data_IF_892784903094
#
_entry.id   IF_892784903094
#
_cell.length_a   1.000
_cell.length_b   1.000
_cell.length_c   1.000
_cell.angle_alpha   90.00
_cell.angle_beta   90.00
_cell.angle_gamma   90.00
#
_symmetry.space_group_name_H-M   'P 1'
#
loop_
_entity.id
_entity.type
_entity.pdbx_description
1 polymer ?
#
# COMPACT_ATOMS: atom_id res chain seq x y z
N UNK A 1 -10.66 -34.37 52.74
CA UNK A 1 -10.89 -33.97 51.02
C UNK A 1 -10.77 -32.54 51.17
N UNK A 2 -9.84 -31.73 50.68
CA UNK A 2 -10.35 -30.31 49.83
C UNK A 2 -10.71 -30.35 48.68
N UNK A 3 -12.21 -29.91 48.96
CA UNK A 3 -12.39 -29.06 47.64
C UNK A 3 -12.11 -27.96 46.87
N UNK A 4 -11.34 -27.98 46.16
CA UNK A 4 -10.56 -26.57 45.82
C UNK A 4 -11.84 -26.46 44.30
N UNK A 5 -12.79 -25.09 45.06
CA UNK A 5 -13.39 -24.44 44.23
C UNK A 5 -12.39 -23.61 43.24
N UNK A 6 -12.85 -24.27 41.79
CA UNK A 6 -12.29 -23.46 40.65
C UNK A 6 -13.46 -22.39 40.69
N UNK A 7 -12.88 -20.79 41.01
CA UNK A 7 -14.17 -19.77 40.57
C UNK A 7 -14.29 -20.13 39.06
N UNK A 8 -15.90 -20.07 39.15
CA UNK A 8 -16.43 -19.51 37.45
C UNK A 8 -15.47 -18.80 36.70
N UNK A 9 -15.28 -17.35 37.58
CA UNK A 9 -14.24 -16.26 36.55
C UNK A 9 -13.28 -17.72 36.00
N UNK A 10 -12.45 -18.22 36.64
CA UNK A 10 -10.97 -18.49 35.85
C UNK A 10 -11.60 -19.38 34.52
N UNK A 11 -12.05 -20.29 34.42
CA UNK A 11 -12.75 -21.11 33.36
C UNK A 11 -13.41 -19.73 32.23
N UNK A 12 -13.91 -18.58 32.77
CA UNK A 12 -14.40 -17.89 31.52
C UNK A 12 -12.95 -16.98 30.80
N UNK A 13 -12.01 -16.80 31.90
CA UNK A 13 -10.38 -16.27 31.52
C UNK A 13 -10.04 -17.28 30.72
N UNK A 14 -9.65 -18.72 30.87
CA UNK A 14 -9.55 -19.87 30.21
C UNK A 14 -9.99 -19.77 28.83
N UNK A 15 -11.79 -19.36 28.95
CA UNK A 15 -12.03 -19.98 27.50
C UNK A 15 -11.71 -18.82 26.72
N UNK A 16 -12.08 -17.40 27.04
CA UNK A 16 -11.60 -16.20 26.13
C UNK A 16 -9.66 -16.44 25.42
N UNK A 17 -9.04 -16.86 26.40
CA UNK A 17 -7.77 -17.03 25.87
C UNK A 17 -7.91 -18.15 24.77
N UNK A 18 -8.37 -19.45 25.01
CA UNK A 18 -8.29 -20.39 24.08
C UNK A 18 -9.01 -20.36 22.93
N UNK A 19 -10.19 -19.27 22.59
CA UNK A 19 -10.88 -18.19 21.81
C UNK A 19 -10.10 -17.64 20.58
N UNK A 20 -9.07 -16.67 21.59
CA UNK A 20 -8.25 -15.59 20.44
C UNK A 20 -7.01 -16.83 19.87
N UNK A 21 -6.55 -17.67 20.67
CA UNK A 21 -5.25 -18.50 20.35
C UNK A 21 -6.32 -19.37 19.05
N UNK A 22 -7.37 -19.44 19.07
CA UNK A 22 -7.90 -20.61 17.97
C UNK A 22 -8.29 -19.93 16.56
N UNK A 23 -8.71 -18.11 16.73
CA UNK A 23 -9.03 -17.25 15.81
C UNK A 23 -7.74 -16.52 15.10
N UNK A 24 -6.94 -16.27 15.85
CA UNK A 24 -5.74 -16.08 15.13
C UNK A 24 -5.16 -16.69 13.78
N UNK A 25 -5.40 -18.05 13.51
CA UNK A 25 -4.23 -18.51 12.67
C UNK A 25 -4.96 -18.54 11.08
N UNK A 26 -6.27 -18.56 10.84
CA UNK A 26 -6.73 -18.15 9.74
C UNK A 26 -8.64 -17.61 9.64
N UNK A 27 -8.73 -16.00 9.07
CA UNK A 27 -9.70 -15.38 8.48
C UNK A 27 -9.85 -13.86 9.11
N UNK A 28 -10.22 -13.06 8.10
CA UNK A 28 -10.28 -11.52 8.80
C UNK A 28 -11.28 -11.66 9.70
N UNK A 29 -11.32 -10.42 10.44
CA UNK A 29 -12.00 -10.35 11.48
C UNK A 29 -13.52 -10.55 11.30
N UNK A 30 -14.50 -11.65 12.17
CA UNK A 30 -15.69 -11.73 12.22
C UNK A 30 -16.34 -11.00 13.92
N UNK A 31 -16.99 -10.40 14.23
CA UNK A 31 -17.38 -10.03 15.50
C UNK A 31 -18.41 -10.83 16.05
N UNK A 32 -18.41 -12.13 16.81
CA UNK A 32 -19.44 -12.67 17.63
C UNK A 32 -19.58 -11.53 18.60
N UNK A 33 -20.94 -11.62 18.76
CA UNK A 33 -21.50 -10.66 19.75
C UNK A 33 -22.36 -11.35 21.10
N UNK A 34 -21.81 -11.28 22.31
CA UNK A 34 -22.22 -11.60 23.38
C UNK A 34 -22.38 -10.58 24.39
N UNK A 35 -23.10 -10.23 24.73
CA UNK A 35 -23.63 -9.12 25.54
C UNK A 35 -22.52 -8.77 26.61
N UNK A 36 -22.08 -7.72 26.73
CA UNK A 36 -20.72 -6.83 27.83
C UNK A 36 -19.69 -6.67 27.17
N UNK A 37 -18.86 -5.93 27.02
CA UNK A 37 -17.70 -4.91 26.47
C UNK A 37 -17.08 -5.86 25.45
N UNK A 38 -16.65 -5.27 24.49
CA UNK A 38 -16.22 -5.92 23.54
C UNK A 38 -14.76 -5.68 23.39
N UNK A 39 -14.19 -7.27 24.01
CA UNK A 39 -12.63 -6.95 24.23
C UNK A 39 -12.58 -7.45 22.46
N UNK A 40 -12.38 -6.47 21.61
CA UNK A 40 -11.56 -7.27 19.90
C UNK A 40 -10.57 -7.63 20.29
N UNK A 41 -10.16 -8.95 20.16
CA UNK A 41 -8.77 -10.17 19.57
C UNK A 41 -8.44 -9.46 18.66
N UNK A 42 -6.80 -9.03 18.54
CA UNK A 42 -6.28 -8.38 17.39
C UNK A 42 -4.98 -9.49 17.69
N UNK A 43 -5.08 -10.16 16.14
CA UNK A 43 -4.41 -11.16 15.88
C UNK A 43 -2.50 -10.32 16.04
N UNK A 44 -1.31 -11.28 15.77
CA UNK A 44 -0.08 -10.81 16.02
C UNK A 44 0.14 -9.42 15.09
N UNK A 45 -0.58 -9.43 13.65
CA UNK A 45 -0.16 -8.11 13.35
C UNK A 45 -0.70 -6.91 13.88
N UNK A 46 -2.44 -6.91 13.92
CA UNK A 46 -2.60 -5.83 14.99
C UNK A 46 -2.18 -5.41 15.97
N UNK A 47 -1.55 -6.44 16.48
CA UNK A 47 -0.83 -5.83 17.94
C UNK A 47 0.53 -4.94 17.36
N UNK A 48 1.33 -5.59 16.09
CA UNK A 48 2.59 -5.02 16.08
C UNK A 48 1.99 -3.13 15.60
N UNK A 49 1.53 -3.03 14.88
CA UNK A 49 0.80 -1.58 14.51
C UNK A 49 0.44 -0.81 15.65
N UNK A 50 -0.07 -1.92 16.56
CA UNK A 50 -0.23 -0.47 17.97
C UNK A 50 0.86 -0.49 18.42
N UNK A 51 1.63 -1.40 18.93
CA UNK A 51 2.91 -1.13 19.06
C UNK A 51 4.13 -0.40 18.19
N UNK A 52 4.16 0.07 17.28
CA UNK A 52 4.26 1.16 16.32
C UNK A 52 4.13 2.45 16.61
N UNK A 53 2.35 2.53 16.62
CA UNK A 53 1.96 3.67 16.75
C UNK A 53 2.60 4.46 18.68
N UNK A 54 2.89 3.60 19.43
CA UNK A 54 2.69 4.07 20.80
C UNK A 54 4.58 3.78 20.71
N UNK A 55 5.60 3.77 19.99
CA UNK A 55 6.87 3.62 19.83
C UNK A 55 7.40 2.78 20.70
N UNK A 56 6.58 1.33 20.77
CA UNK A 56 7.43 0.75 21.67
C UNK A 56 7.64 -0.44 20.96
N UNK A 57 7.42 -0.75 20.00
CA UNK A 57 7.51 -2.09 19.02
C UNK A 57 9.31 -2.09 18.76
N UNK A 58 10.15 -3.32 18.92
CA UNK A 58 11.33 -3.94 18.90
C UNK A 58 11.55 -3.81 17.94
N UNK A 59 12.91 -2.89 17.45
CA UNK A 59 12.92 -2.74 15.79
C UNK A 59 14.06 -2.78 15.66
N UNK A 60 14.68 -4.58 16.75
CA UNK A 60 16.18 -5.37 16.73
C UNK A 60 16.21 -6.09 15.05
N UNK A 61 17.23 -5.88 14.69
CA UNK A 61 18.34 -5.77 14.99
C UNK A 61 18.77 -4.18 14.45
N UNK A 62 17.65 -3.20 14.39
CA UNK A 62 17.90 -2.04 13.24
C UNK A 62 17.65 -0.74 14.45
N UNK A 63 18.77 0.19 14.61
CA UNK A 63 18.77 1.46 15.23
C UNK A 63 17.36 2.07 15.38
N UNK A 64 16.57 2.21 15.42
CA UNK A 64 15.11 2.71 15.55
C UNK A 64 15.61 4.66 14.54
N UNK A 65 17.20 5.13 15.18
CA UNK A 65 17.02 6.49 15.11
C UNK A 65 17.38 6.69 13.66
N UNK A 66 17.87 5.29 13.25
CA UNK A 66 18.17 5.25 11.61
C UNK A 66 16.86 5.21 10.36
N UNK A 67 15.46 4.96 11.32
CA UNK A 67 14.83 4.23 10.62
C UNK A 67 13.92 5.49 10.38
N UNK A 68 13.12 5.69 9.06
CA UNK A 68 12.03 6.14 8.78
C UNK A 68 11.35 6.26 9.60
N UNK A 69 10.73 7.74 9.90
CA UNK A 69 9.41 7.69 11.07
C UNK A 69 8.32 6.82 10.56
N UNK A 70 7.48 6.04 10.99
CA UNK A 70 6.55 5.36 10.72
C UNK A 70 5.07 6.68 10.54
N UNK A 71 4.11 5.95 9.91
CA UNK A 71 3.03 6.94 9.78
C UNK A 71 2.85 8.57 9.59
N UNK A 72 3.95 9.48 8.82
CA UNK A 72 4.01 10.61 8.99
C UNK A 72 2.90 10.62 7.81
N UNK A 73 1.92 11.87 8.54
CA UNK A 73 0.80 11.78 6.86
C UNK A 73 1.27 12.72 5.69
N UNK A 74 2.03 12.55 5.06
CA UNK A 74 2.74 13.19 3.86
C UNK A 74 1.49 13.50 3.06
N UNK A 75 0.73 12.74 2.58
CA UNK A 75 -0.27 12.63 1.14
C UNK A 75 -1.20 11.73 1.40
N UNK A 76 -2.24 12.61 1.02
CA UNK A 76 -3.83 11.30 0.79
C UNK A 76 -4.33 11.28 -0.56
N UNK A 77 -4.76 10.62 -1.66
CA UNK A 77 -5.13 11.00 -2.50
C UNK A 77 -6.17 9.90 -2.91
N UNK A 78 -7.35 9.79 -3.16
CA UNK A 78 -8.63 9.36 -3.39
C UNK A 78 -9.26 9.15 -4.44
N UNK A 79 -9.21 8.10 -5.66
CA UNK A 79 -10.37 7.83 -6.30
C UNK A 79 -11.42 7.75 -5.71
N UNK A 80 -12.23 7.53 -5.77
CA UNK A 80 -14.06 7.83 -5.65
C UNK A 80 -14.75 6.75 -6.94
N UNK A 81 -15.87 5.43 -6.83
CA UNK A 81 -17.01 5.30 -7.44
C UNK A 81 -18.21 5.76 -6.82
N UNK A 82 -19.12 6.69 -6.75
CA UNK A 82 -20.09 7.21 -5.82
C UNK A 82 -21.12 6.36 -5.87
N UNK A 83 -21.38 5.57 -6.94
CA UNK A 83 -22.18 4.77 -7.25
C UNK A 83 -22.21 2.93 -6.31
N UNK A 84 -20.98 2.98 -5.74
CA UNK A 84 -20.97 1.87 -5.17
C UNK A 84 -19.96 2.25 -3.97
N UNK A 85 -20.02 3.34 -3.16
CA UNK A 85 -19.78 3.75 -2.27
C UNK A 85 -18.09 2.99 -2.23
N UNK A 86 -17.29 3.36 -3.12
CA UNK A 86 -16.01 2.69 -3.24
C UNK A 86 -14.92 3.65 -3.24
N UNK A 87 -14.07 3.14 -2.40
CA UNK A 87 -12.41 4.65 -2.50
C UNK A 87 -11.82 3.60 -2.16
N UNK A 88 -10.92 4.54 -3.29
CA UNK A 88 -9.46 3.67 -3.37
C UNK A 88 -7.89 4.50 -2.83
N UNK A 89 -7.67 4.39 -2.25
CA UNK A 89 -6.12 5.65 -1.69
C UNK A 89 -5.24 5.24 -2.99
N UNK A 90 -4.81 6.21 -3.10
CA UNK A 90 -3.39 5.93 -4.33
C UNK A 90 -2.31 6.48 -3.69
N UNK A 91 -1.56 5.46 -3.87
CA UNK A 91 -0.24 5.73 -3.56
C UNK A 91 0.34 5.34 -5.03
N UNK A 92 1.75 5.71 -4.97
CA UNK A 92 2.61 5.36 -6.10
C UNK A 92 3.40 4.34 -6.10
N UNK A 93 3.59 3.61 -7.67
CA UNK A 93 4.60 2.71 -8.05
C UNK A 93 4.12 1.40 -7.56
N UNK A 94 2.66 1.28 -7.23
CA UNK A 94 1.78 0.27 -6.98
C UNK A 94 0.72 0.52 -8.05
N UNK A 95 1.09 0.05 -8.80
CA UNK A 95 0.45 0.19 -9.83
C UNK A 95 -1.03 1.46 -10.37
N UNK A 96 -0.59 2.18 -9.91
CA UNK A 96 -1.45 3.54 -9.76
C UNK A 96 -1.87 3.83 -10.40
N UNK A 97 -1.32 3.78 -11.91
CA UNK A 97 -2.30 4.49 -13.51
C UNK A 97 -3.37 3.37 -13.54
N UNK A 98 -2.72 1.94 -13.28
CA UNK A 98 -3.88 1.15 -13.79
C UNK A 98 -5.18 0.87 -13.05
N UNK A 99 -4.67 1.19 -11.57
CA UNK A 99 -6.09 1.50 -10.88
C UNK A 99 -6.99 2.78 -11.18
N UNK A 100 -6.39 3.89 -11.39
CA UNK A 100 -6.76 4.98 -11.38
C UNK A 100 -7.71 5.15 -12.99
N UNK A 101 -7.05 3.92 -13.80
CA UNK A 101 -7.83 3.35 -14.84
C UNK A 101 -9.34 2.28 -14.72
N UNK A 102 -9.04 1.58 -14.04
CA UNK A 102 -10.33 0.86 -13.28
C UNK A 102 -11.42 1.62 -12.45
N UNK A 103 -10.71 2.51 -11.74
CA UNK A 103 -11.99 3.65 -11.18
C UNK A 103 -12.98 4.85 -12.32
N UNK A 104 -12.05 5.34 -13.35
CA UNK A 104 -12.70 5.36 -14.45
C UNK A 104 -13.79 4.52 -15.03
N UNK A 105 -13.12 3.08 -15.43
CA UNK A 105 -14.03 2.04 -15.78
C UNK A 105 -14.97 2.12 -15.04
N UNK A 106 -14.80 1.69 -14.16
CA UNK A 106 -16.38 1.49 -12.97
C UNK A 106 -17.02 3.02 -13.17
N UNK A 107 -16.42 4.03 -12.62
CA UNK A 107 -17.78 5.04 -12.57
C UNK A 107 -18.01 4.90 -14.48
N UNK A 108 -18.13 5.33 -15.49
CA UNK A 108 -17.98 5.26 -16.88
C UNK A 108 -17.97 4.24 -17.86
N UNK A 109 -18.46 3.21 -17.86
CA UNK A 109 -18.36 1.74 -18.63
C UNK A 109 -18.05 2.20 -19.79
N UNK A 110 -19.54 3.16 -20.20
CA UNK A 110 -20.26 3.12 -21.38
C UNK A 110 -19.06 4.13 -22.50
N UNK A 111 -19.00 5.46 -21.44
CA UNK A 111 -17.88 5.84 -22.16
C UNK A 111 -16.56 5.44 -22.50
N UNK A 112 -15.67 4.83 -21.64
CA UNK A 112 -14.68 4.31 -21.67
C UNK A 112 -14.65 3.28 -23.04
N UNK A 113 -15.76 2.77 -22.90
CA UNK A 113 -15.85 1.61 -24.47
C UNK A 113 -16.33 2.40 -25.81
N UNK A 114 -16.73 3.26 -25.23
CA UNK A 114 -17.37 4.37 -26.87
C UNK A 114 -16.08 4.97 -27.02
N UNK A 115 -15.10 4.95 -26.50
CA UNK A 115 -14.23 5.89 -27.01
C UNK A 115 -12.72 4.78 -27.23
N UNK A 116 -13.06 3.63 -27.49
CA UNK A 116 -11.96 2.55 -27.14
C UNK A 116 -10.59 2.65 -26.38
N UNK A 117 -10.99 2.54 -25.54
CA UNK A 117 -9.99 3.09 -24.51
C UNK A 117 -9.74 1.58 -23.53
N UNK A 118 -8.25 1.44 -23.20
CA UNK A 118 -8.19 0.24 -22.14
C UNK A 118 -7.72 0.30 -21.31
N UNK A 119 -7.90 -0.60 -19.91
CA UNK A 119 -7.24 -0.19 -18.90
C UNK A 119 -5.96 -0.87 -18.78
N UNK A 120 -5.62 -1.77 -19.39
CA UNK A 120 -3.91 -2.14 -19.48
C UNK A 120 -3.43 -1.47 -20.56
N UNK A 121 -3.89 -0.04 -21.16
CA UNK A 121 -3.22 0.65 -22.24
C UNK A 121 -3.24 2.28 -21.59
N UNK A 122 -3.74 2.13 -20.73
CA UNK A 122 -3.91 3.99 -20.11
C UNK A 122 -2.79 4.37 -20.25
N UNK A 123 -2.37 5.60 -20.11
CA UNK A 123 -1.19 6.77 -20.05
C UNK A 123 -1.40 7.42 -18.59
N UNK A 124 -0.54 8.38 -17.85
CA UNK A 124 -0.74 9.00 -16.87
C UNK A 124 -0.99 10.26 -17.54
N UNK A 125 -0.35 10.70 -18.53
CA UNK A 125 -0.11 11.87 -19.27
C UNK A 125 -1.54 12.05 -20.25
N UNK A 126 -2.17 10.91 -20.50
CA UNK A 126 -3.05 11.11 -21.50
C UNK A 126 -4.49 10.03 -20.79
N UNK A 127 -4.88 10.45 -19.81
CA UNK A 127 -5.64 9.52 -18.85
C UNK A 127 -7.37 10.08 -18.88
N UNK A 128 -8.56 9.18 -19.33
CA UNK A 128 -9.05 9.60 -19.92
C UNK A 128 -10.20 10.16 -18.66
N UNK A 129 -10.10 9.75 -17.89
CA UNK A 129 -10.58 10.34 -16.62
C UNK A 129 -10.02 11.70 -15.89
N UNK A 130 -9.22 11.83 -16.13
CA UNK A 130 -7.90 12.31 -15.46
C UNK A 130 -8.31 12.53 -14.09
N UNK A 131 -8.76 14.08 -13.44
CA UNK A 131 -8.77 13.88 -11.81
C UNK A 131 -10.71 13.55 -11.71
N UNK A 132 -10.89 13.10 -11.90
CA UNK A 132 -12.45 13.03 -11.72
C UNK A 132 -12.57 12.38 -10.65
N UNK A 133 -13.27 12.97 -9.87
CA UNK A 133 -13.60 11.87 -8.42
C UNK A 133 -12.52 11.59 -7.56
N UNK A 134 -11.50 12.69 -8.15
CA UNK A 134 -10.40 12.69 -6.53
C UNK A 134 -10.78 13.35 -5.44
N UNK A 135 -10.25 13.14 -4.97
CA UNK A 135 -10.30 14.02 -3.38
C UNK A 135 -9.02 13.49 -2.70
N UNK A 136 -8.50 14.79 -1.86
CA UNK A 136 -7.13 14.80 -1.66
C UNK A 136 -7.08 14.41 -0.08
N UNK A 137 -8.43 14.14 0.64
CA UNK A 137 -8.31 13.35 1.99
C UNK A 137 -9.20 12.61 2.21
N UNK A 138 -9.70 11.99 3.39
CA UNK A 138 -10.54 11.23 3.93
C UNK A 138 -12.02 12.14 4.16
N UNK A 139 -11.94 13.29 4.45
CA UNK A 139 -13.11 14.57 5.09
C UNK A 139 -13.84 14.03 3.32
N UNK A 140 -13.05 14.96 2.49
CA UNK A 140 -13.92 15.11 0.95
C UNK A 140 -14.46 13.70 1.00
N UNK A 141 -13.55 12.53 0.71
CA UNK A 141 -14.01 11.11 0.53
C UNK A 141 -15.13 11.00 1.31
N UNK A 142 -15.81 11.23 2.49
CA UNK A 142 -16.69 11.19 3.55
C UNK A 142 -18.01 11.94 3.03
N UNK A 143 -17.91 13.49 2.42
CA UNK A 143 -18.95 14.67 2.13
C UNK A 143 -19.42 13.33 0.69
N UNK A 144 -18.27 12.88 0.20
CA UNK A 144 -18.69 12.23 -1.20
C UNK A 144 -19.68 11.08 -1.02
N UNK A 145 -19.09 9.71 -0.51
CA UNK A 145 -20.07 8.86 -0.55
C UNK A 145 -19.76 8.02 0.91
N UNK A 146 -19.85 9.22 2.18
CA UNK A 146 -20.24 8.58 4.09
C UNK A 146 -19.31 7.42 4.01
N UNK A 147 -19.21 7.30 5.74
CA UNK A 147 -18.94 6.40 6.35
C UNK A 147 -18.41 5.03 6.07
N UNK A 148 -19.96 4.64 5.65
CA UNK A 148 -19.73 3.26 5.55
C UNK A 148 -19.86 2.87 3.85
N UNK A 149 -18.69 2.57 3.45
CA UNK A 149 -17.77 2.19 2.57
C UNK A 149 -17.11 1.28 2.28
N UNK A 150 -16.40 0.53 1.26
CA UNK A 150 -15.33 -0.31 1.05
C UNK A 150 -13.92 0.72 0.61
N UNK A 151 -13.51 0.84 1.17
CA UNK A 151 -11.98 1.24 1.38
C UNK A 151 -10.74 0.95 0.93
N UNK A 152 -10.11 0.94 -0.29
CA UNK A 152 -9.39 0.08 -1.01
C UNK A 152 -7.92 0.50 -0.95
N UNK A 153 -7.08 0.04 -0.55
CA UNK A 153 -5.55 0.29 -0.83
C UNK A 153 -4.50 -1.03 -1.59
N UNK A 154 -3.72 -0.49 -2.52
CA UNK A 154 -2.45 -1.20 -3.12
C UNK A 154 -1.46 -0.82 -2.37
N UNK A 155 -0.79 -2.22 -1.77
CA UNK A 155 0.88 -1.97 -1.20
C UNK A 155 1.62 -3.12 -1.71
N UNK A 156 2.66 -2.43 -1.76
CA UNK A 156 3.68 -3.64 -2.84
C UNK A 156 4.73 -3.67 -2.18
N UNK A 157 5.81 -4.99 -2.31
CA UNK A 157 6.61 -5.19 -1.46
C UNK A 157 7.72 -3.72 -1.28
N UNK A 158 8.41 -3.34 -0.49
CA UNK A 158 8.60 -2.22 -0.19
C UNK A 158 10.01 -2.08 -1.10
N UNK A 159 11.14 -3.08 -1.08
CA UNK A 159 12.35 -3.35 -2.52
C UNK A 159 11.84 -3.20 -3.79
N UNK A 160 10.94 -3.51 -4.41
CA UNK A 160 10.43 -3.70 -5.54
C UNK A 160 9.87 -2.78 -5.97
N UNK A 161 8.75 -1.73 -5.01
CA UNK A 161 8.27 -0.68 -5.23
C UNK A 161 9.47 0.13 -5.45
N UNK A 162 10.22 0.47 -4.53
CA UNK A 162 11.59 1.69 -4.88
C UNK A 162 12.40 1.31 -6.02
N UNK A 163 12.78 -0.02 -6.22
CA UNK A 163 12.95 -0.19 -7.68
C UNK A 163 12.67 -0.30 -8.80
N UNK A 164 11.30 0.06 -8.52
CA UNK A 164 10.45 0.02 -9.72
C UNK A 164 10.54 1.72 -9.89
N UNK A 165 10.13 2.47 -8.84
CA UNK A 165 10.25 3.95 -9.16
C UNK A 165 11.70 4.24 -9.44
N UNK A 166 12.80 3.92 -8.92
CA UNK A 166 14.31 4.12 -9.18
C UNK A 166 14.42 4.00 -10.73
N UNK A 167 14.13 2.57 -11.42
CA UNK A 167 14.23 1.83 -12.81
C UNK A 167 13.51 3.07 -13.67
N UNK A 168 12.29 3.36 -13.16
CA UNK A 168 10.88 4.73 -13.97
C UNK A 168 12.31 5.93 -14.28
N UNK A 169 11.95 6.39 -12.64
CA UNK A 169 12.54 8.02 -12.55
C UNK A 169 13.67 8.51 -12.76
N UNK A 170 15.11 7.31 -12.14
CA UNK A 170 16.16 7.82 -11.95
C UNK A 170 17.14 7.01 -13.42
N UNK A 171 16.72 6.14 -14.06
CA UNK A 171 17.72 5.60 -14.71
C UNK A 171 16.69 5.65 -15.93
N UNK A 172 15.35 5.70 -16.41
CA UNK A 172 14.85 6.40 -17.60
C UNK A 172 14.49 7.69 -17.68
N UNK A 173 13.54 8.61 -17.17
CA UNK A 173 13.29 9.57 -17.08
C UNK A 173 14.19 10.71 -17.13
N UNK A 174 14.96 10.61 -16.14
CA UNK A 174 16.34 11.30 -15.68
C UNK A 174 17.05 11.49 -17.04
N UNK A 175 17.30 10.33 -18.04
CA UNK A 175 18.07 10.58 -19.44
C UNK A 175 17.33 11.74 -20.25
N UNK A 176 16.05 11.99 -19.90
CA UNK A 176 15.25 13.25 -20.75
C UNK A 176 15.17 14.95 -19.58
N UNK A 177 15.06 14.32 -18.50
CA UNK A 177 14.98 15.50 -17.38
C UNK A 177 16.25 15.34 -16.36
N UNK A 178 17.62 15.88 -16.84
CA UNK A 178 18.72 15.49 -15.94
C UNK A 178 18.72 15.87 -14.16
N UNK A 179 17.97 17.09 -14.18
CA UNK A 179 17.32 17.14 -12.80
C UNK A 179 16.98 16.48 -11.85
N UNK A 180 15.98 15.86 -12.49
CA UNK A 180 14.91 14.02 -11.97
C UNK A 180 16.05 13.55 -10.89
N UNK A 181 16.11 13.15 -10.11
CA UNK A 181 16.08 12.16 -8.82
C UNK A 181 17.48 13.10 -8.31
N UNK A 182 17.55 13.98 -7.94
CA UNK A 182 18.22 15.01 -7.44
C UNK A 182 19.74 15.58 -8.24
N UNK A 183 19.66 15.18 -9.30
CA UNK A 183 20.71 14.94 -10.22
C UNK A 183 21.56 14.45 -10.38
N UNK A 184 21.27 13.12 -9.26
CA UNK A 184 22.52 11.95 -9.04
C UNK A 184 22.34 10.90 -10.48
N UNK A 185 22.10 11.53 -11.40
CA UNK A 185 22.43 10.85 -12.93
C UNK A 185 22.15 9.13 -12.90
N UNK A 186 21.75 8.50 -11.99
CA UNK A 186 21.66 6.97 -12.11
C UNK A 186 22.71 6.63 -10.82
N UNK A 187 23.11 7.27 -10.50
CA UNK A 187 23.92 6.95 -8.68
C UNK A 187 23.01 6.47 -7.84
N UNK A 188 22.87 5.51 -7.47
CA UNK A 188 21.91 5.50 -6.24
C UNK A 188 22.00 5.83 -4.58
N UNK A 189 23.65 5.63 -3.88
CA UNK A 189 24.15 6.24 -3.11
C UNK A 189 23.94 7.80 -3.08
N UNK A 190 23.87 8.42 -4.04
CA UNK A 190 23.80 9.84 -4.14
C UNK A 190 22.56 10.13 -3.76
N UNK A 191 21.93 9.16 -4.50
CA UNK A 191 20.43 9.46 -4.70
C UNK A 191 19.08 9.45 -3.00
N UNK A 192 19.97 8.27 -2.58
CA UNK A 192 19.22 7.94 -1.04
C UNK A 192 20.00 8.73 -0.08
N UNK A 193 21.43 9.16 -0.41
CA UNK A 193 21.44 10.36 0.43
C UNK A 193 20.82 11.62 0.06
N UNK A 194 20.41 12.06 -0.99
CA UNK A 194 19.20 13.42 -1.43
C UNK A 194 18.27 12.85 -0.57
N UNK A 195 17.45 11.62 -0.80
CA UNK A 195 16.09 11.16 -0.47
C UNK A 195 16.10 11.14 0.77
N UNK A 196 17.05 10.97 1.89
CA UNK A 196 16.88 11.34 2.98
C UNK A 196 16.95 12.39 3.55
N UNK A 197 18.00 13.11 3.12
CA UNK A 197 17.49 14.85 3.60
C UNK A 197 16.56 15.25 3.05
N UNK A 198 15.93 15.38 1.68
CA UNK A 198 14.50 15.63 1.22
C UNK A 198 13.49 15.34 2.20
N UNK A 199 13.55 13.64 3.04
CA UNK A 199 12.17 13.24 4.14
C UNK A 199 12.66 14.01 5.03
N UNK A 200 14.05 14.13 5.71
CA UNK A 200 14.23 14.59 6.66
C UNK A 200 12.94 16.29 6.98
N UNK A 201 14.18 17.14 5.54
CA UNK A 201 13.49 18.17 5.73
C UNK A 201 11.80 18.47 5.86
N UNK A 202 11.08 17.44 4.94
CA UNK A 202 9.79 17.69 4.97
C UNK A 202 9.26 17.26 6.24
N UNK A 203 9.76 16.18 7.06
CA UNK A 203 9.60 15.50 8.27
C UNK A 203 9.81 17.12 9.66
N UNK A 204 10.64 17.57 9.34
CA UNK A 204 10.85 18.59 10.24
C UNK A 204 10.52 19.81 10.45
N UNK A 205 10.02 20.03 9.36
CA UNK A 205 9.29 21.18 9.17
C UNK A 205 7.94 20.81 9.36
N UNK A 206 7.77 20.10 9.06
CA UNK A 206 5.81 19.33 9.07
C UNK A 206 5.82 19.91 7.72
N UNK A 207 6.35 19.75 6.76
CA UNK A 207 6.11 20.54 5.29
C UNK A 207 4.74 19.06 4.02
N UNK A 208 4.11 19.70 3.53
CA UNK A 208 3.00 18.91 3.19
C UNK A 208 2.70 19.12 1.72
N UNK A 209 4.51 20.15 1.27
CA UNK A 209 4.07 20.44 0.08
C UNK A 209 4.99 19.22 -1.48
N UNK A 210 4.20 19.85 -2.15
CA UNK A 210 4.52 18.32 -3.36
C UNK A 210 5.59 18.66 -3.26
N UNK A 211 6.72 17.14 -3.49
CA UNK A 211 7.99 16.79 -3.72
C UNK A 211 7.88 16.00 -4.84
N UNK A 212 8.35 16.02 -6.28
CA UNK A 212 8.16 14.68 -6.97
C UNK A 212 8.87 13.85 -6.62
N UNK A 213 9.89 13.52 -6.27
CA UNK A 213 10.37 12.89 -6.00
C UNK A 213 10.00 11.53 -4.81
N UNK A 214 9.65 12.62 -4.03
CA UNK A 214 9.03 11.68 -2.39
C UNK A 214 7.22 11.09 -2.86
N UNK A 215 6.79 11.77 -3.83
CA UNK A 215 5.75 11.38 -4.49
C UNK A 215 6.07 10.00 -5.10
N UNK A 216 7.25 9.81 -5.63
CA UNK A 216 7.37 8.42 -6.18
C UNK A 216 7.93 7.17 -4.96
N UNK A 217 8.57 7.61 -4.03
CA UNK A 217 9.90 7.13 -3.08
C UNK A 217 9.38 7.58 -1.82
N UNK A 218 8.40 8.07 -1.24
CA UNK A 218 8.02 7.95 0.14
C UNK A 218 7.87 6.60 0.70
N UNK A 219 7.61 6.24 2.06
CA UNK A 219 7.76 5.12 2.35
C UNK A 219 5.69 4.90 2.15
N UNK A 220 4.71 4.02 2.35
CA UNK A 220 3.79 3.97 1.69
C UNK A 220 3.01 4.13 3.00
N UNK A 221 3.65 3.75 4.18
CA UNK A 221 2.77 3.93 5.46
C UNK A 221 2.83 5.50 6.01
N UNK A 222 3.64 6.45 4.82
CA UNK A 222 2.86 8.15 4.82
C UNK A 222 1.79 8.86 4.08
N UNK A 223 1.05 7.65 3.28
CA UNK A 223 0.28 7.76 2.20
C UNK A 223 -1.42 7.30 3.76
N UNK A 224 -2.36 7.62 2.83
CA UNK A 224 -3.81 7.43 3.15
C UNK A 224 -4.46 7.52 4.41
N UNK A 225 -3.50 8.46 5.59
CA UNK A 225 -4.01 8.63 6.61
C UNK A 225 -3.83 7.39 7.19
N UNK A 226 -2.90 6.26 7.28
CA UNK A 226 -2.95 5.20 8.25
C UNK A 226 -2.85 5.00 9.52
N UNK A 227 -2.30 6.22 9.71
CA UNK A 227 -2.33 6.39 11.29
C UNK A 227 -3.37 5.88 12.19
N UNK A 228 -4.38 6.66 11.59
CA UNK A 228 -5.92 6.47 12.36
C UNK A 228 -7.29 5.11 11.54
N UNK A 229 -6.46 5.40 10.73
CA UNK A 229 -7.58 4.70 9.53
C UNK A 229 -7.25 3.31 9.13
N UNK A 230 -6.02 2.62 9.18
CA UNK A 230 -5.51 1.09 8.65
C UNK A 230 -6.18 0.18 8.75
N UNK A 231 -7.03 0.07 9.76
CA UNK A 231 -7.92 -1.00 9.76
C UNK A 231 -9.07 -0.79 9.26
N UNK A 232 -9.44 -0.08 8.83
CA UNK A 232 -10.62 0.16 7.73
C UNK A 232 -10.18 -0.12 6.23
N UNK A 233 -9.05 -0.15 6.37
CA UNK A 233 -8.51 -0.51 4.32
C UNK A 233 -8.85 -2.11 3.98
N UNK A 234 -8.98 -2.30 3.23
CA UNK A 234 -8.98 -3.74 2.42
C UNK A 234 -7.75 -3.62 1.72
N UNK A 235 -6.47 -4.22 2.36
CA UNK A 235 -5.37 -3.96 1.78
C UNK A 235 -4.87 -5.21 0.37
N UNK A 236 -4.51 -4.64 -1.02
CA UNK A 236 -4.46 -5.68 -1.86
C UNK A 236 -2.77 -5.56 -1.81
N UNK A 237 -2.22 -6.51 -1.75
CA UNK A 237 -0.40 -6.79 -2.13
C UNK A 237 -0.73 -7.05 -3.36
N UNK A 238 0.27 -6.03 -4.58
CA UNK A 238 0.99 -6.00 -5.09
C UNK A 238 1.70 -7.19 -5.60
N UNK A 239 1.55 -7.96 -6.51
CA UNK A 239 2.64 -9.12 -6.77
C UNK A 239 2.84 -8.86 -8.49
N UNK A 240 3.97 -9.36 -8.63
CA UNK A 240 4.78 -9.40 -10.46
C UNK A 240 4.37 -10.69 -10.78
N UNK A 241 4.44 -10.51 -12.22
CA UNK A 241 4.10 -12.10 -13.36
C UNK A 241 3.02 -12.22 -13.60
N UNK A 242 2.72 -13.04 -14.40
CA UNK A 242 1.15 -13.84 -14.78
C UNK A 242 0.45 -14.39 -13.45
N UNK A 243 1.30 -14.78 -12.32
CA UNK A 243 0.65 -15.48 -10.79
C UNK A 243 0.46 -14.25 -10.36
N UNK A 244 1.16 -13.39 -10.06
CA UNK A 244 0.74 -12.20 -9.79
C UNK A 244 -0.80 -11.20 -9.75
N UNK A 245 -0.61 -11.09 -11.41
CA UNK A 245 -1.27 -10.39 -12.03
C UNK A 245 -2.99 -11.12 -11.84
N UNK A 246 -3.14 -12.44 -11.72
CA UNK A 246 -3.89 -13.85 -11.29
C UNK A 246 -4.51 -13.58 -9.95
N UNK A 247 -3.15 -13.19 -9.05
CA UNK A 247 -4.00 -13.01 -7.43
C UNK A 247 -4.64 -11.43 -7.56
N UNK A 248 -4.07 -10.52 -8.03
CA UNK A 248 -4.48 -9.26 -7.50
C UNK A 248 -5.66 -9.17 -8.73
N UNK A 249 -6.00 -9.65 -9.80
CA UNK A 249 -7.25 -9.45 -10.06
C UNK A 249 -8.18 -10.52 -9.28
N UNK A 250 -8.21 -11.75 -8.97
CA UNK A 250 -9.32 -12.74 -7.99
C UNK A 250 -9.08 -11.39 -6.59
N UNK A 251 -8.27 -10.29 -5.90
CA UNK A 251 -8.57 -9.99 -4.59
C UNK A 251 -9.44 -8.75 -5.21
N UNK A 252 -9.09 -8.24 -6.26
CA UNK A 252 -10.14 -6.97 -7.14
C UNK A 252 -11.33 -7.54 -7.59
N UNK A 253 -11.59 -8.94 -7.74
CA UNK A 253 -12.73 -9.28 -8.26
C UNK A 253 -14.07 -9.27 -7.38
N UNK A 254 -13.03 -9.77 -5.52
CA UNK A 254 -13.68 -9.66 -4.52
C UNK A 254 -14.10 -8.82 -3.75
N UNK A 255 -13.69 -7.38 -3.85
CA UNK A 255 -13.89 -6.40 -3.34
C UNK A 255 -14.80 -5.89 -3.80
N UNK A 256 -14.51 -5.45 -5.34
CA UNK A 256 -15.52 -5.12 -5.94
C UNK A 256 -16.69 -5.98 -6.25
N UNK A 257 -17.05 -7.20 -6.08
CA UNK A 257 -18.57 -7.43 -5.69
C UNK A 257 -18.89 -7.33 -4.70
N UNK A 258 -18.05 -7.59 -3.04
CA UNK A 258 -18.73 -6.92 -2.04
C UNK A 258 -19.21 -5.42 -2.22
N UNK A 259 -18.30 -4.47 -2.82
CA UNK A 259 -19.27 -3.22 -3.45
C UNK A 259 -20.03 -3.31 -4.24
N UNK A 260 -20.97 -4.37 -4.77
CA UNK A 260 -22.23 -4.37 -5.83
C UNK A 260 -21.68 -3.94 -6.92
N UNK A 261 -20.28 -3.83 -7.51
CA UNK A 261 -19.87 -3.82 -9.18
C UNK A 261 -20.47 -4.81 -9.74
N UNK A 262 -21.09 -4.90 -10.71
CA UNK A 262 -21.74 -5.53 -11.66
C UNK A 262 -20.42 -6.59 -12.23
N UNK A 263 -21.24 -7.73 -12.58
CA UNK A 263 -20.41 -8.78 -12.92
C UNK A 263 -19.47 -8.30 -14.23
N UNK A 264 -20.62 -7.35 -15.53
CA UNK A 264 -19.91 -7.54 -16.76
C UNK A 264 -18.67 -6.21 -16.16
N UNK A 265 -18.74 -5.54 -15.66
CA UNK A 265 -17.71 -4.48 -15.22
C UNK A 265 -16.37 -5.65 -14.74
N UNK A 266 -16.70 -6.45 -13.56
CA UNK A 266 -15.99 -6.86 -12.67
C UNK A 266 -14.72 -7.91 -14.10
N UNK A 267 -15.91 -8.57 -15.08
CA UNK A 267 -14.80 -9.71 -15.95
C UNK A 267 -14.35 -8.71 -16.55
N UNK A 268 -14.79 -7.71 -17.26
CA UNK A 268 -13.93 -6.84 -18.17
C UNK A 268 -12.64 -6.45 -17.32
N UNK A 269 -12.42 -5.99 -16.32
CA UNK A 269 -11.85 -5.71 -15.55
C UNK A 269 -10.20 -6.63 -15.10
N UNK A 270 -11.05 -7.85 -14.79
CA UNK A 270 -10.05 -9.17 -14.91
C UNK A 270 -9.56 -8.89 -15.88
N UNK A 271 -9.98 -8.87 -17.46
CA UNK A 271 -9.83 -9.41 -18.22
C UNK A 271 -8.65 -8.46 -18.34
N UNK A 272 -8.55 -7.42 -18.24
CA UNK A 272 -7.77 -6.15 -18.98
C UNK A 272 -6.45 -6.25 -18.01
N UNK A 273 -6.60 -6.88 -16.77
CA UNK A 273 -5.56 -6.86 -15.51
C UNK A 273 -4.87 -8.30 -15.45
N UNK A 274 -4.98 -9.10 -16.82
CA UNK A 274 -4.15 -10.85 -16.97
C UNK A 274 -3.73 -10.57 -18.54
N UNK A 275 -3.84 -9.11 -19.10
CA UNK A 275 -2.90 -8.63 -20.48
C UNK A 275 -1.39 -8.75 -19.26
N UNK A 276 -0.53 -9.23 -20.67
CA UNK A 276 0.92 -9.98 -20.35
C UNK A 276 2.07 -8.35 -20.51
N UNK A 277 1.10 -7.73 -21.01
CA UNK A 277 1.70 -6.68 -21.48
C UNK A 277 1.11 -5.18 -20.45
N UNK A 278 1.19 -4.55 -19.23
CA UNK A 278 0.84 -3.05 -19.29
C UNK A 278 1.78 -2.26 -19.80
N UNK A 279 2.02 -0.87 -20.01
CA UNK A 279 3.30 -0.53 -20.45
C UNK A 279 3.63 0.21 -19.58
N UNK A 280 3.26 0.16 -18.54
CA UNK A 280 3.85 0.75 -16.76
C UNK A 280 4.90 -0.30 -16.28
N UNK A 281 4.88 -1.49 -16.53
CA UNK A 281 5.91 -2.69 -16.08
C UNK A 281 7.01 -2.26 -16.40
N UNK A 282 7.61 -2.08 -14.93
CA UNK A 282 9.26 -2.11 -15.11
C UNK A 282 9.97 -3.61 -15.01
N UNK A 283 9.21 -4.41 -14.88
CA UNK A 283 9.12 -5.80 -14.51
C UNK A 283 10.23 -6.60 -15.61
N UNK A 284 11.38 -6.92 -15.43
CA UNK A 284 11.73 -7.24 -16.49
C UNK A 284 12.47 -6.51 -17.61
N UNK A 285 12.53 -5.08 -17.40
CA UNK A 285 13.58 -4.00 -18.17
C UNK A 285 14.77 -3.82 -17.96
N UNK A 286 15.73 -3.30 -19.03
CA UNK A 286 17.05 -3.29 -18.32
C UNK A 286 17.46 -2.82 -17.43
N UNK A 287 16.64 -1.60 -17.59
CA UNK A 287 16.74 -0.38 -16.29
C UNK A 287 16.36 -0.92 -14.95
N UNK A 288 15.51 -1.67 -15.16
CA UNK A 288 14.70 -2.53 -13.92
C UNK A 288 16.26 -3.66 -13.11
N UNK A 289 16.39 -4.30 -14.10
CA UNK A 289 17.81 -5.40 -13.89
C UNK A 289 19.00 -4.65 -13.47
N UNK A 290 19.22 -3.81 -14.10
CA UNK A 290 20.31 -2.78 -13.66
C UNK A 290 20.34 -2.12 -12.06
N UNK A 291 19.08 -1.57 -11.61
CA UNK A 291 18.92 -1.21 -10.50
C UNK A 291 18.54 -2.41 -9.42
N UNK A 292 18.37 -3.39 -9.84
CA UNK A 292 17.92 -4.37 -9.26
C UNK A 292 19.97 -5.29 -8.82
N UNK A 293 20.73 -5.12 -9.84
CA UNK A 293 21.75 -5.36 -9.64
C UNK A 293 22.65 -4.43 -8.55
N UNK A 294 22.68 -2.95 -8.84
CA UNK A 294 23.01 -2.06 -7.79
C UNK A 294 22.83 -1.94 -6.75
N UNK A 295 21.13 -2.58 -6.19
CA UNK A 295 21.08 -2.63 -4.76
C UNK A 295 21.34 -3.78 -4.06
N UNK A 296 21.04 -5.21 -4.95
CA UNK A 296 21.47 -6.12 -4.25
C UNK A 296 22.90 -6.81 -4.10
N UNK A 297 23.87 -6.50 -4.98
CA UNK A 297 25.13 -6.62 -4.62
C UNK A 297 26.03 -5.37 -4.01
N UNK A 298 24.99 -4.36 -3.26
CA UNK A 298 25.45 -3.38 -2.39
C UNK A 298 25.16 -3.76 -1.21
N UNK A 299 25.58 -4.20 0.13
CA UNK A 299 24.64 -4.20 1.33
C UNK A 299 24.49 -3.42 1.96
N UNK A 300 25.22 -2.12 1.89
CA UNK A 300 24.99 -0.74 2.56
C UNK A 300 24.07 -0.33 1.80
N UNK A 301 24.12 -0.13 0.30
CA UNK A 301 22.80 0.18 -0.36
C UNK A 301 21.40 0.00 0.05
N UNK A 302 21.84 -2.12 -0.04
CA UNK A 302 20.14 -3.38 1.07
C UNK A 302 19.79 -2.31 2.34
N UNK A 303 20.76 -2.15 2.83
CA UNK A 303 20.51 -1.74 4.43
C UNK A 303 20.05 -0.71 4.44
N UNK A 304 20.29 0.33 3.82
CA UNK A 304 19.90 1.84 3.75
C UNK A 304 18.35 1.81 3.26
N UNK A 305 17.53 1.41 2.04
CA UNK A 305 16.52 0.99 1.42
C UNK A 305 15.74 0.49 2.51
N UNK A 306 16.10 -0.70 3.25
CA UNK A 306 15.96 -1.51 4.00
C UNK A 306 15.09 -0.36 5.20
N UNK A 307 16.14 0.49 6.13
CA UNK A 307 15.95 1.37 7.02
C UNK A 307 14.44 2.48 6.59
N UNK A 308 15.10 3.32 5.16
CA UNK A 308 13.99 3.97 4.66
C UNK A 308 12.57 3.46 5.04
N UNK A 309 12.38 2.19 4.69
CA UNK A 309 11.20 1.46 4.27
C UNK A 309 10.79 0.20 5.25
N UNK A 310 11.49 0.61 6.28
CA UNK A 310 11.57 -0.70 7.57
C UNK A 310 10.07 -0.87 7.86
N UNK A 311 9.22 0.01 8.21
CA UNK A 311 8.08 0.23 8.68
C UNK A 311 7.15 -0.26 7.40
N UNK A 312 7.24 -0.27 6.12
CA UNK A 312 6.22 -0.53 5.03
C UNK A 312 6.47 -2.02 5.68
N UNK A 313 7.56 -2.81 5.45
CA UNK A 313 7.79 -4.33 5.63
C UNK A 313 6.38 -4.71 6.64
N UNK A 314 6.57 -3.65 8.37
CA UNK A 314 5.96 -4.61 9.62
C UNK A 314 4.38 -4.19 9.38
N UNK A 315 3.79 -2.97 8.88
CA UNK A 315 2.92 -2.92 8.76
C UNK A 315 1.91 -3.25 7.75
N UNK A 316 2.42 -3.70 6.43
CA UNK A 316 1.73 -4.49 5.44
C UNK A 316 1.97 -6.25 5.35
N UNK A 317 3.24 -6.69 6.27
CA UNK A 317 3.86 -8.01 6.37
C UNK A 317 4.50 -8.73 5.49
N UNK A 318 5.15 -8.09 5.17
CA UNK A 318 6.47 -8.34 3.71
C UNK A 318 7.10 -8.44 4.93
N UNK A 319 8.16 -9.72 4.74
CA UNK A 319 9.73 -10.34 4.89
C UNK A 319 10.80 -9.47 4.53
N UNK A 320 11.27 -8.73 5.49
CA UNK A 320 12.78 -8.41 5.82
C UNK A 320 13.79 -8.88 4.36
N UNK A 321 14.13 -8.05 3.82
CA UNK A 321 15.22 -9.22 3.21
C UNK A 321 16.62 -9.49 3.96
N UNK A 322 17.10 -10.17 3.49
CA UNK A 322 18.25 -11.35 4.38
C UNK A 322 19.47 -10.18 3.93
N UNK A 323 20.36 -9.64 5.03
CA UNK A 323 21.28 -8.71 5.33
C UNK A 323 22.60 -9.92 5.66
N UNK A 324 22.93 -10.57 4.99
CA UNK A 324 24.39 -11.22 5.23
C UNK A 324 25.80 -10.43 5.53
#
# INVERSE_FOLDING_TARGET
MAYVVISLSFLLLASIVLLCLWNGVYLPSHSLSFGGGHARCKGPHGQNVDQIRNGIYDTSPFNRDKLSPPFFRYRAEYQVAPAYNLSFCRIEKVMTTIFDAIMCYINNPVEFEVHNRRISTELYQTRFCADRNLFLDLEGVYEAIGPRRTELVVVRHPIDRFLSGFADKCLREALRQPERCYACNGDMDCFLTALVKDMDDVFNKNAYEYSYELHHFAPQTWYCDFTSHLDKYTIVKYESGPHGALNMANQFDFVFRRAGVPSKIRREIRKELLVDRNKHATFGTEQRRRAEHMLMSNLTLLTRVTQIFYYDFIVFDYQLPVLI
#
